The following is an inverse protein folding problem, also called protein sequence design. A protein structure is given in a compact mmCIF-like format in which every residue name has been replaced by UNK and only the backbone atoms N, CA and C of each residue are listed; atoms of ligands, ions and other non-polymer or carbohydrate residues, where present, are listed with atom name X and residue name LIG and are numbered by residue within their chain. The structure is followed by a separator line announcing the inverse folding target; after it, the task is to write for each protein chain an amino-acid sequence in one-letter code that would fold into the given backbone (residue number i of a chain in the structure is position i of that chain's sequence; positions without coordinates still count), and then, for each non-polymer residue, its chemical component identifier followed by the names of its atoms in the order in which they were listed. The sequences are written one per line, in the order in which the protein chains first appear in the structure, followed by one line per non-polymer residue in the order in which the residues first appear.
data_IF_726207194755
#
_entry.id   IF_726207194755
#
_cell.length_a   1.000
_cell.length_b   1.000
_cell.length_c   1.000
_cell.angle_alpha   90.00
_cell.angle_beta   90.00
_cell.angle_gamma   90.00
#
_symmetry.space_group_name_H-M   'P 1'
#
loop_
_entity.id
_entity.type
_entity.pdbx_description
1 polymer ?
#
# COMPACT_ATOMS: atom_id res chain seq x y z
N UNK A 1 6.55 32.34 12.01
CA UNK A 1 5.31 32.13 11.48
C UNK A 1 5.04 30.47 10.57
N UNK A 2 5.51 29.01 11.02
CA UNK A 2 4.93 28.04 10.48
C UNK A 2 3.48 27.74 10.36
N UNK A 3 2.91 27.66 8.69
CA UNK A 3 1.69 27.28 8.62
C UNK A 3 1.60 26.14 9.31
N UNK A 4 0.36 26.07 9.83
CA UNK A 4 -0.38 24.44 10.74
C UNK A 4 -0.49 23.75 9.77
N UNK A 5 0.04 22.35 10.06
CA UNK A 5 -0.18 21.09 9.16
C UNK A 5 -1.38 20.96 9.93
N UNK A 6 -2.02 20.06 9.01
CA UNK A 6 -3.98 19.32 9.28
C UNK A 6 -4.44 20.44 10.09
N UNK A 7 -4.88 21.23 9.37
CA UNK A 7 -5.87 21.71 9.53
C UNK A 7 -7.54 21.77 9.14
N UNK A 8 -7.71 19.97 8.70
CA UNK A 8 -8.91 19.66 8.58
C UNK A 8 -9.60 18.76 9.24
N UNK A 9 -10.60 19.12 9.47
CA UNK A 9 -11.67 18.46 11.18
C UNK A 9 -11.87 16.75 11.22
N UNK A 10 -11.80 16.11 9.89
CA UNK A 10 -11.71 14.67 9.50
C UNK A 10 -11.18 14.79 7.91
N UNK A 11 -10.02 13.25 8.11
CA UNK A 11 -9.60 12.73 7.07
C UNK A 11 -10.24 11.35 6.84
N UNK A 12 -11.24 10.82 6.23
CA UNK A 12 -11.30 9.39 6.33
C UNK A 12 -11.29 8.64 5.34
N UNK A 13 -10.85 7.19 5.28
CA UNK A 13 -10.97 7.00 3.66
C UNK A 13 -10.92 5.30 4.38
N UNK A 14 -11.93 4.99 3.51
CA UNK A 14 -12.38 3.57 4.02
C UNK A 14 -12.55 2.42 2.54
N UNK A 15 -11.72 1.45 2.72
CA UNK A 15 -11.51 0.64 1.24
C UNK A 15 -11.85 -0.70 1.45
N UNK A 16 -13.11 -1.39 1.07
CA UNK A 16 -13.39 -2.24 1.32
C UNK A 16 -13.73 -3.04 0.50
N UNK A 17 -13.31 -4.54 -0.08
CA UNK A 17 -12.56 -4.90 -1.58
C UNK A 17 -13.00 -6.11 -1.33
N UNK A 18 -14.31 -6.74 -2.41
CA UNK A 18 -14.57 -8.33 -2.38
C UNK A 18 -14.60 -8.73 -3.36
N UNK A 19 -14.41 -10.24 -3.31
CA UNK A 19 -13.98 -11.32 -4.75
C UNK A 19 -15.27 -12.29 -4.54
N UNK A 20 -15.94 -12.77 -5.78
CA UNK A 20 -16.88 -13.73 -5.27
C UNK A 20 -17.90 -13.24 -4.23
N UNK A 21 -18.40 -12.20 -3.69
CA UNK A 21 -19.24 -11.63 -2.57
C UNK A 21 -18.90 -12.31 -1.32
N UNK A 22 -17.20 -11.89 -1.10
CA UNK A 22 -16.50 -12.66 -0.37
C UNK A 22 -15.35 -12.02 0.69
N UNK A 23 -16.15 -10.45 1.57
CA UNK A 23 -14.77 -9.56 1.73
C UNK A 23 -13.33 -9.70 2.11
N UNK A 24 -12.28 -9.59 1.05
CA UNK A 24 -10.92 -10.06 1.53
C UNK A 24 -9.98 -9.13 1.54
N UNK A 25 -10.31 -7.98 1.60
CA UNK A 25 -9.29 -6.58 2.13
C UNK A 25 -10.54 -5.74 3.13
N UNK A 26 -10.31 -5.21 4.06
CA UNK A 26 -11.04 -3.94 4.98
C UNK A 26 -9.77 -3.25 5.41
N UNK A 27 -9.27 -1.88 5.08
CA UNK A 27 -8.61 -0.57 5.22
C UNK A 27 -9.10 0.39 5.83
N UNK A 28 -9.39 0.76 6.95
CA UNK A 28 -9.87 1.91 7.33
C UNK A 28 -8.92 2.71 7.39
N UNK A 29 -8.31 4.05 7.13
CA UNK A 29 -7.92 5.13 7.49
C UNK A 29 -8.88 6.47 8.22
N UNK A 30 -8.14 6.61 9.28
CA UNK A 30 -8.97 7.45 9.86
C UNK A 30 -7.99 8.71 10.60
N UNK A 31 -8.25 10.15 9.93
CA UNK A 31 -6.96 10.83 11.12
C UNK A 31 -7.99 12.33 11.04
N UNK A 32 -8.38 12.10 12.28
CA UNK A 32 -8.81 13.24 13.42
C UNK A 32 -7.99 14.10 13.56
N UNK A 33 -7.55 15.60 13.66
CA UNK A 33 -6.44 15.92 13.77
C UNK A 33 -6.37 16.72 15.17
N UNK A 34 -6.03 15.67 16.41
CA UNK A 34 -6.22 16.03 17.84
C UNK A 34 -4.51 16.97 17.96
N UNK A 35 -4.09 16.76 19.06
CA UNK A 35 -3.02 17.41 19.83
C UNK A 35 -1.47 16.39 19.11
N UNK A 36 -2.16 14.94 18.41
CA UNK A 36 -0.62 14.33 18.35
C UNK A 36 -0.76 13.54 17.05
N UNK A 37 -1.04 14.25 16.30
CA UNK A 37 -0.60 14.32 14.95
C UNK A 37 0.59 13.27 14.58
N UNK A 38 1.43 14.09 15.34
CA UNK A 38 3.04 13.55 14.94
C UNK A 38 3.93 12.48 15.63
N UNK A 39 2.22 12.02 16.46
CA UNK A 39 2.74 10.96 17.45
C UNK A 39 2.77 9.41 16.56
N UNK A 40 2.82 8.52 17.41
CA UNK A 40 3.20 7.48 16.94
C UNK A 40 1.91 6.66 16.75
N UNK A 41 1.69 5.62 15.44
CA UNK A 41 0.12 5.41 14.96
C UNK A 41 -0.34 6.51 14.27
N UNK A 42 0.23 7.50 13.89
CA UNK A 42 -0.40 8.31 13.30
C UNK A 42 0.83 8.98 12.01
N UNK A 43 0.81 10.12 11.85
CA UNK A 43 2.03 10.48 10.87
C UNK A 43 3.22 10.22 11.13
N UNK A 44 3.92 10.42 12.39
CA UNK A 44 4.98 9.95 13.07
C UNK A 44 6.25 11.17 12.14
N UNK A 45 5.79 12.72 12.34
CA UNK A 45 6.66 13.73 11.49
C UNK A 45 6.38 13.88 10.60
N UNK A 46 5.88 12.71 10.15
CA UNK A 46 5.85 12.87 8.21
C UNK A 46 3.81 13.59 7.53
N UNK A 47 4.39 14.17 6.81
CA UNK A 47 3.03 15.27 6.30
C UNK A 47 1.97 14.29 5.09
N UNK A 48 2.59 13.56 4.32
CA UNK A 48 2.17 13.12 3.23
C UNK A 48 1.96 11.16 4.03
N UNK A 49 0.77 10.72 3.32
CA UNK A 49 0.06 9.21 3.49
C UNK A 49 -0.23 8.69 1.96
N UNK A 50 0.64 7.81 1.59
CA UNK A 50 -0.12 7.20 0.47
C UNK A 50 -0.26 5.88 1.11
N UNK A 51 -1.45 5.22 0.14
CA UNK A 51 -1.74 4.07 0.30
C UNK A 51 -1.97 3.18 -1.43
N UNK A 52 -1.29 2.07 -1.42
CA UNK A 52 -1.35 1.16 -2.55
C UNK A 52 -1.82 -0.51 -2.57
N UNK A 53 -2.94 -0.71 -3.12
CA UNK A 53 -3.55 -2.05 -2.98
C UNK A 53 -3.40 -3.09 -4.44
N UNK A 54 -2.48 -4.44 -4.29
CA UNK A 54 -2.32 -5.00 -5.48
C UNK A 54 -2.95 -6.19 -4.89
N UNK A 55 -3.76 -6.82 -5.96
CA UNK A 55 -4.48 -8.08 -6.04
C UNK A 55 -4.75 -8.73 -7.09
N UNK A 56 -3.53 -9.93 -7.09
CA UNK A 56 -2.59 -10.65 -8.69
C UNK A 56 -2.68 -12.23 -8.21
N UNK A 57 -2.95 -13.03 -9.11
CA UNK A 57 -2.73 -14.30 -9.44
C UNK A 57 -1.30 -14.32 -9.08
N UNK A 58 -0.50 -14.92 -8.19
CA UNK A 58 1.39 -14.96 -8.36
C UNK A 58 1.74 -14.00 -7.46
N UNK A 59 1.06 -12.68 -6.61
CA UNK A 59 1.50 -12.19 -5.47
C UNK A 59 1.92 -12.99 -4.25
N UNK A 60 2.89 -13.86 -4.04
CA UNK A 60 3.08 -13.98 -2.85
C UNK A 60 4.08 -13.90 -1.75
N UNK A 61 4.79 -14.32 -0.99
CA UNK A 61 5.93 -14.11 0.08
C UNK A 61 7.15 -13.43 -0.60
N UNK A 62 7.37 -14.80 -1.52
CA UNK A 62 8.82 -14.12 -2.16
C UNK A 62 8.78 -13.10 -3.11
N UNK A 63 7.53 -12.45 -3.68
CA UNK A 63 7.64 -11.19 -4.03
C UNK A 63 7.41 -10.45 -3.62
N UNK A 64 6.44 -10.11 -2.23
CA UNK A 64 6.41 -9.34 -1.36
C UNK A 64 7.56 -8.92 -1.14
N UNK A 65 8.72 -10.11 -0.68
CA UNK A 65 10.33 -9.93 -0.27
C UNK A 65 10.96 -8.79 -1.36
N UNK A 66 10.58 -9.56 -2.49
CA UNK A 66 11.41 -8.28 -3.56
C UNK A 66 11.40 -6.94 -3.72
N UNK A 67 9.90 -7.07 -3.82
CA UNK A 67 9.19 -5.38 -3.43
C UNK A 67 9.84 -4.68 -2.13
N UNK A 68 9.77 -5.26 -1.10
CA UNK A 68 10.51 -4.79 -0.10
C UNK A 68 11.79 -4.74 -0.14
N UNK A 69 12.84 -5.54 -0.56
CA UNK A 69 14.07 -5.37 -1.14
C UNK A 69 14.41 -4.11 -2.30
N UNK A 70 13.17 -4.24 -3.26
CA UNK A 70 13.30 -3.28 -4.27
C UNK A 70 13.19 -1.58 -3.82
N UNK A 71 12.46 -1.39 -2.35
CA UNK A 71 12.07 -0.37 -1.90
C UNK A 71 13.21 0.05 -0.72
N UNK A 72 14.18 -1.01 -0.23
CA UNK A 72 14.78 -0.71 0.85
C UNK A 72 15.92 0.50 0.68
N UNK A 73 16.29 0.93 -0.19
CA UNK A 73 17.44 2.00 -0.62
C UNK A 73 16.58 3.62 -0.36
N UNK A 74 15.10 3.31 -0.21
CA UNK A 74 14.58 4.42 -0.27
C UNK A 74 14.77 5.23 1.86
N UNK A 75 15.87 6.26 1.87
CA UNK A 75 15.59 7.13 2.59
C UNK A 75 14.77 7.92 3.12
N UNK A 76 14.11 8.14 4.54
CA UNK A 76 13.54 9.38 4.74
C UNK A 76 12.17 9.53 4.56
N UNK A 77 11.41 8.12 4.68
CA UNK A 77 10.45 7.56 4.39
C UNK A 77 9.95 6.63 5.30
N UNK A 78 8.64 5.66 5.64
CA UNK A 78 8.24 4.82 6.15
C UNK A 78 7.30 4.00 5.17
N UNK A 79 7.97 3.38 4.85
CA UNK A 79 7.11 2.21 3.95
C UNK A 79 6.56 0.93 4.49
N UNK A 80 5.12 0.13 4.78
CA UNK A 80 4.91 -0.28 5.09
C UNK A 80 4.40 -1.82 4.28
N UNK A 81 4.47 -2.71 4.19
CA UNK A 81 4.50 -3.63 3.14
C UNK A 81 4.16 -5.24 3.41
N UNK A 82 2.65 -5.61 3.61
CA UNK A 82 1.92 -6.39 4.17
C UNK A 82 1.73 -7.20 3.00
N UNK A 83 1.49 -8.76 3.10
CA UNK A 83 0.33 -9.55 2.31
C UNK A 83 -1.35 -9.38 2.69
N UNK A 84 -1.95 -10.09 2.04
CA UNK A 84 -3.18 -10.24 1.83
C UNK A 84 -3.77 -11.46 2.01
N UNK A 85 -5.02 -11.72 2.47
CA UNK A 85 -5.65 -12.98 2.78
C UNK A 85 -5.82 -13.85 1.35
N UNK A 86 -5.28 -13.01 0.31
CA UNK A 86 -5.62 -13.65 -1.15
C UNK A 86 -4.12 -13.17 -1.75
N UNK A 87 -4.08 -13.66 -2.88
CA UNK A 87 -2.78 -13.46 -3.42
C UNK A 87 -2.66 -11.97 -3.71
N UNK A 88 -2.03 -11.51 -3.19
CA UNK A 88 -1.72 -9.63 -2.98
C UNK A 88 -0.79 -9.36 -1.87
N UNK A 89 -1.19 -7.96 -2.50
CA UNK A 89 -0.29 -7.03 -1.11
C UNK A 89 -1.27 -6.21 -0.75
N UNK A 90 -0.96 -5.09 0.18
CA UNK A 90 -1.06 -3.73 0.73
C UNK A 90 0.60 -3.00 0.60
N UNK A 91 0.28 -1.92 0.13
CA UNK A 91 1.58 -0.91 0.65
C UNK A 91 1.26 0.57 1.40
N UNK A 92 1.80 0.67 2.16
CA UNK A 92 1.59 2.48 3.16
C UNK A 92 2.69 3.25 2.96
N UNK A 93 2.87 4.28 2.82
CA UNK A 93 3.86 4.82 2.70
C UNK A 93 3.47 6.54 3.25
N UNK A 94 4.76 6.81 4.25
CA UNK A 94 4.48 7.82 5.02
C UNK A 94 5.60 8.81 4.41
N UNK A 95 5.72 10.02 4.10
CA UNK A 95 6.64 10.55 3.48
C UNK A 95 6.74 12.39 3.31
N UNK A 96 7.55 13.11 3.36
CA UNK A 96 7.69 14.48 3.49
C UNK A 96 7.00 15.29 1.98
N UNK A 97 6.98 14.25 0.89
CA UNK A 97 6.76 14.95 -0.22
C UNK A 97 6.01 14.31 -0.89
N UNK A 98 4.86 14.58 -1.68
CA UNK A 98 3.75 13.50 -2.87
C UNK A 98 4.66 12.98 -3.64
N UNK A 99 5.87 13.96 -4.31
CA UNK A 99 6.53 12.73 -5.49
C UNK A 99 7.54 11.96 -4.50
N UNK A 100 7.94 11.31 -3.55
CA UNK A 100 8.24 10.23 -2.77
C UNK A 100 7.64 9.25 -2.56
N UNK A 101 6.50 9.90 -2.63
CA UNK A 101 4.92 8.91 -2.37
C UNK A 101 4.85 8.16 -3.98
N UNK A 102 4.89 9.08 -4.75
CA UNK A 102 4.54 8.44 -6.37
C UNK A 102 5.14 7.77 -7.22
N UNK A 103 7.08 8.34 -6.81
CA UNK A 103 8.21 7.38 -7.03
C UNK A 103 7.75 6.12 -6.29
N UNK A 104 7.95 5.93 -4.98
CA UNK A 104 8.02 4.68 -4.85
C UNK A 104 6.43 3.99 -5.31
N UNK A 105 5.26 4.00 -5.65
CA UNK A 105 4.20 3.75 -6.18
C UNK A 105 4.51 3.48 -7.60
N UNK A 106 5.44 4.24 -8.51
CA UNK A 106 5.34 3.62 -9.91
C UNK A 106 6.62 2.92 -9.93
N UNK A 107 7.80 2.52 -9.18
CA UNK A 107 8.23 1.05 -9.02
C UNK A 107 7.19 0.05 -8.37
N UNK A 108 6.79 0.12 -7.67
CA UNK A 108 6.13 -0.64 -7.42
C UNK A 108 4.73 -1.48 -8.72
N UNK A 109 4.42 -0.39 -9.06
CA UNK A 109 3.44 -0.51 -10.29
C UNK A 109 4.13 -1.30 -11.57
N UNK A 110 5.34 -0.36 -11.42
CA UNK A 110 5.95 -0.97 -13.02
C UNK A 110 6.85 -2.42 -12.67
N UNK A 111 6.99 -2.64 -11.37
CA UNK A 111 7.62 -4.21 -10.97
C UNK A 111 6.02 -4.97 -11.02
N UNK A 112 5.03 -4.63 -10.71
CA UNK A 112 3.71 -5.78 -11.33
C UNK A 112 3.72 -5.86 -11.95
N UNK A 113 3.77 -4.92 -13.42
CA UNK A 113 3.69 -5.04 -14.79
C UNK A 113 4.60 -5.54 -15.23
N UNK A 114 5.68 -5.25 -14.90
CA UNK A 114 7.03 -6.33 -15.19
C UNK A 114 7.11 -7.79 -15.62
N UNK A 115 6.26 -8.32 -14.26
CA UNK A 115 5.76 -9.99 -13.67
C UNK A 115 5.39 -10.15 -14.75
N UNK A 116 5.38 -11.56 -15.64
CA UNK A 116 4.69 -12.55 -16.18
C UNK A 116 3.93 -13.53 -15.52
N UNK A 117 2.80 -12.60 -15.45
CA UNK A 117 1.90 -13.98 -14.71
C UNK A 117 1.46 -15.09 -15.16
N UNK A 118 2.00 -16.62 -14.71
CA UNK A 118 1.97 -17.56 -15.56
C UNK A 118 0.00 -17.84 -15.92
N UNK A 119 -0.68 -17.78 -16.39
CA UNK A 119 -1.58 -18.77 -16.77
C UNK A 119 -1.35 -19.96 -16.69
N UNK A 120 -1.90 -20.17 -15.26
CA UNK A 120 -2.09 -21.82 -15.45
C UNK A 120 -2.96 -22.38 -16.54
N UNK A 121 -1.94 -22.90 -17.44
CA UNK A 121 -3.04 -23.47 -18.72
C UNK A 121 -4.21 -24.65 -17.91
N UNK A 122 -5.25 -24.35 -17.66
CA UNK A 122 -5.74 -25.36 -17.08
C UNK A 122 -6.29 -26.39 -17.80
N UNK A 123 -5.33 -27.76 -18.29
CA UNK A 123 -5.15 -28.81 -19.26
C UNK A 123 -6.38 -29.11 -18.39
N UNK A 124 -7.90 -28.71 -19.23
CA UNK A 124 -8.99 -29.37 -19.26
C UNK A 124 -8.88 -30.78 -20.07
N UNK A 125 -8.31 -31.96 -19.68
CA UNK A 125 -8.97 -33.30 -19.63
C UNK A 125 -10.32 -33.80 -20.13
N UNK A 126 -10.34 -33.19 -21.37
CA UNK A 126 -12.31 -34.23 -21.58
C UNK A 126 -11.78 -35.45 -21.08
N UNK A 127 -12.73 -36.14 -19.95
CA UNK A 127 -12.54 -37.71 -19.74
C UNK A 127 -14.53 -37.74 -20.79
#
# INVERSE_FOLDING_TARGET
MAGSWFRYDLLQSRTDVYMEDQLVLYDHLKLEPDRDMLGLGYMEGFTHLGSLIAIQEGIDAGFVERIHRLLEPFSGVKIGLSMLMVPGLSLRVLAQRTQDVETIFDLCRAFLRGNRWGTKTAFLRKY
#
